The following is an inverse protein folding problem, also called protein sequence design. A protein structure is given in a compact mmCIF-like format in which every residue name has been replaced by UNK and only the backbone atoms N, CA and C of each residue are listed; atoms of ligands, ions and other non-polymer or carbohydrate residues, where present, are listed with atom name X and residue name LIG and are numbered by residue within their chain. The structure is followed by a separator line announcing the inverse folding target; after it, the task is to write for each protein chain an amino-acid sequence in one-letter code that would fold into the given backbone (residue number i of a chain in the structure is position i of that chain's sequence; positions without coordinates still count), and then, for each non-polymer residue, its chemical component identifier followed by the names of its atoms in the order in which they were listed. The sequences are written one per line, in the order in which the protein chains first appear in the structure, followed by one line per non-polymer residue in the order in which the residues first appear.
data_IF_465792222680
#
_entry.id   IF_465792222680
#
_cell.length_a   1.000
_cell.length_b   1.000
_cell.length_c   1.000
_cell.angle_alpha   90.00
_cell.angle_beta   90.00
_cell.angle_gamma   90.00
#
_symmetry.space_group_name_H-M   'P 1'
#
loop_
_entity.id
_entity.type
_entity.pdbx_description
1 polymer ?
#
# COMPACT_ATOMS: atom_id res chain seq x y z
N UNK A 1 -7.07 4.10 -21.44
CA UNK A 1 -6.64 4.55 -22.74
C UNK A 1 -6.26 3.05 -22.39
N UNK A 2 -5.59 2.46 -23.70
CA UNK A 2 -5.27 0.92 -24.20
C UNK A 2 -3.58 1.05 -23.92
N UNK A 3 -3.65 0.48 -22.98
CA UNK A 3 -1.89 -0.15 -23.15
C UNK A 3 -1.60 -1.84 -23.17
N UNK A 4 -1.42 -2.43 -23.62
CA UNK A 4 -1.05 -3.45 -24.41
C UNK A 4 0.43 -3.92 -23.53
N UNK A 5 0.12 -5.09 -22.62
CA UNK A 5 1.14 -5.81 -22.34
C UNK A 5 2.28 -4.73 -21.36
N UNK A 6 1.51 -4.01 -20.65
CA UNK A 6 2.12 -2.99 -19.58
C UNK A 6 1.36 -3.44 -18.56
N UNK A 7 2.31 -3.94 -17.31
CA UNK A 7 1.90 -4.90 -16.31
C UNK A 7 2.35 -3.84 -14.96
N UNK A 8 3.64 -2.92 -15.10
CA UNK A 8 4.30 -2.47 -14.20
C UNK A 8 4.47 -0.55 -13.82
N UNK A 9 3.99 -0.48 -12.71
CA UNK A 9 4.33 1.39 -12.71
C UNK A 9 5.17 1.82 -13.34
N UNK A 10 5.88 1.29 -13.85
CA UNK A 10 7.20 2.08 -14.24
C UNK A 10 6.98 1.93 -15.58
N UNK A 11 6.45 0.85 -16.45
CA UNK A 11 6.31 0.87 -17.70
C UNK A 11 5.01 1.75 -18.44
N UNK A 12 3.82 1.87 -17.09
CA UNK A 12 2.76 2.58 -17.33
C UNK A 12 3.36 4.10 -17.72
N UNK A 13 4.25 4.41 -16.60
CA UNK A 13 4.58 5.94 -16.43
C UNK A 13 6.00 6.25 -17.62
N UNK A 14 6.30 4.93 -17.91
CA UNK A 14 7.22 5.69 -19.20
C UNK A 14 5.81 5.37 -20.84
N UNK A 15 5.28 4.46 -20.83
CA UNK A 15 4.56 4.41 -21.61
C UNK A 15 3.58 6.05 -21.68
N UNK A 16 3.19 6.61 -20.81
CA UNK A 16 2.88 7.72 -20.55
C UNK A 16 3.07 9.04 -20.63
N UNK A 17 4.30 8.92 -20.56
CA UNK A 17 5.78 10.14 -20.42
C UNK A 17 5.23 11.09 -18.98
N UNK A 18 5.14 10.31 -18.29
CA UNK A 18 4.66 10.66 -17.10
C UNK A 18 5.27 10.37 -15.25
N UNK A 19 6.25 11.15 -14.87
CA UNK A 19 6.81 10.87 -13.56
C UNK A 19 5.92 9.94 -12.49
N UNK A 20 6.92 9.19 -11.75
CA UNK A 20 5.85 7.82 -10.75
C UNK A 20 5.31 8.57 -9.77
N UNK A 21 5.50 10.01 -9.69
CA UNK A 21 4.66 10.28 -8.58
C UNK A 21 3.39 10.85 -9.18
N UNK A 22 2.95 10.56 -10.26
CA UNK A 22 1.86 11.29 -11.28
C UNK A 22 0.97 9.77 -11.36
N UNK A 23 1.29 9.06 -10.84
CA UNK A 23 0.84 7.37 -10.92
C UNK A 23 -0.02 6.92 -9.39
N UNK A 24 -1.09 6.20 -9.45
CA UNK A 24 -1.50 5.42 -8.23
C UNK A 24 -1.41 4.04 -8.97
N UNK A 25 -0.75 3.43 -7.71
CA UNK A 25 -0.43 2.24 -7.72
C UNK A 25 -1.36 1.40 -6.67
N UNK A 26 -1.90 -0.14 -6.84
CA UNK A 26 -2.20 -0.82 -6.17
C UNK A 26 -1.38 -2.18 -5.43
N UNK A 27 -1.26 -2.05 -4.30
CA UNK A 27 -0.79 -3.30 -3.73
C UNK A 27 -1.58 -3.92 -2.66
N UNK A 28 -1.82 -5.20 -3.01
CA UNK A 28 -2.63 -6.19 -2.63
C UNK A 28 -1.81 -7.26 -1.24
N UNK A 29 -2.90 -7.34 -0.53
CA UNK A 29 -2.39 -7.99 0.58
C UNK A 29 -3.95 -8.95 0.84
N UNK A 30 -3.41 -9.81 2.13
CA UNK A 30 -4.41 -10.99 2.64
C UNK A 30 -4.35 -10.88 3.80
N UNK A 31 -5.23 -11.01 4.91
CA UNK A 31 -5.45 -11.19 5.98
C UNK A 31 -5.09 -12.49 6.38
N UNK A 32 -4.07 -12.80 8.12
CA UNK A 32 -3.65 -14.22 8.02
C UNK A 32 -4.78 -15.19 8.80
N UNK A 33 -5.77 -14.56 9.26
CA UNK A 33 -6.70 -15.16 9.84
C UNK A 33 -8.08 -14.77 9.01
N UNK A 34 -8.23 -14.29 8.26
CA UNK A 34 -9.72 -14.16 7.99
C UNK A 34 -9.69 -14.57 6.04
N UNK A 35 -8.38 -14.56 5.27
CA UNK A 35 -8.30 -14.11 4.15
C UNK A 35 -8.77 -13.19 3.54
N UNK A 36 -9.00 -12.28 3.78
CA UNK A 36 -10.07 -11.08 3.15
C UNK A 36 -8.94 -10.15 2.47
N UNK A 37 -9.11 -9.73 1.62
CA UNK A 37 -8.29 -9.52 0.69
C UNK A 37 -7.77 -7.67 1.38
N UNK A 38 -7.15 -6.96 1.06
CA UNK A 38 -6.63 -5.38 1.85
C UNK A 38 -5.94 -4.98 0.32
N UNK A 39 -7.03 -4.18 0.01
CA UNK A 39 -6.31 -3.47 -1.67
C UNK A 39 -5.59 -2.13 -0.68
N UNK A 40 -4.35 -1.82 -0.78
CA UNK A 40 -3.83 -0.31 -0.78
C UNK A 40 -3.24 0.49 -1.82
N UNK A 41 -4.19 1.72 -2.20
CA UNK A 41 -4.11 2.66 -3.21
C UNK A 41 -2.70 3.19 -2.51
N UNK A 42 -1.65 3.56 -3.24
CA UNK A 42 -0.57 4.25 -2.92
C UNK A 42 0.20 4.93 -3.93
N UNK A 43 0.68 6.38 -3.99
CA UNK A 43 1.26 7.22 -5.06
C UNK A 43 2.55 5.91 -5.47
N UNK A 44 2.95 6.23 -7.09
CA UNK A 44 3.69 5.14 -7.62
C UNK A 44 5.59 5.18 -6.97
N UNK A 45 5.68 6.19 -6.87
CA UNK A 45 6.79 6.08 -6.47
C UNK A 45 7.10 5.65 -4.67
N UNK A 46 6.24 5.29 -3.71
CA UNK A 46 6.07 5.24 -2.47
C UNK A 46 5.88 3.60 -2.66
N UNK A 47 6.45 2.91 -1.40
CA UNK A 47 6.22 1.22 -0.92
C UNK A 47 5.26 1.55 -0.02
N UNK A 48 5.00 0.70 0.12
CA UNK A 48 3.62 -0.14 1.53
C UNK A 48 4.68 -0.37 2.78
N UNK A 49 4.77 0.24 3.65
CA UNK A 49 5.10 -0.10 5.24
C UNK A 49 4.20 -1.15 5.70
N UNK A 50 4.34 -2.94 5.84
CA UNK A 50 3.49 -3.66 6.26
C UNK A 50 3.53 -3.64 7.79
N UNK A 51 4.51 -3.00 8.54
CA UNK A 51 4.06 -2.89 9.88
C UNK A 51 3.06 -1.64 10.18
N UNK A 52 3.27 -0.61 9.50
CA UNK A 52 2.04 -0.01 9.56
C UNK A 52 1.02 -0.25 9.39
N UNK A 53 0.78 -1.14 8.33
CA UNK A 53 -0.66 -1.93 7.77
C UNK A 53 -1.24 -2.45 8.61
N UNK A 54 -0.36 -3.56 9.28
CA UNK A 54 -0.56 -4.50 9.84
C UNK A 54 -1.32 -3.97 11.29
N UNK A 55 -0.06 -2.60 11.93
CA UNK A 55 -1.40 -1.72 13.04
C UNK A 55 -2.25 -1.48 13.04
N UNK A 56 -2.53 -0.74 11.61
CA UNK A 56 -3.79 -0.10 11.16
C UNK A 56 -5.31 -1.54 11.28
N UNK A 57 -5.08 -2.61 10.98
CA UNK A 57 -5.89 -3.40 10.52
C UNK A 57 -6.20 -4.29 11.91
N UNK A 58 -5.13 -4.10 12.60
CA UNK A 58 -4.97 -5.18 14.37
C UNK A 58 -5.03 -6.35 13.70
N UNK A 59 -4.07 -7.09 12.44
CA UNK A 59 -4.07 -8.14 12.12
C UNK A 59 -2.68 -8.35 11.36
N UNK A 60 -2.13 -9.65 11.36
CA UNK A 60 -1.02 -9.63 10.43
C UNK A 60 -1.63 -9.83 8.54
N UNK A 61 -1.09 -9.58 8.17
CA UNK A 61 -1.04 -9.89 6.61
C UNK A 61 0.44 -10.13 6.15
N UNK A 62 0.09 -10.58 4.64
CA UNK A 62 1.28 -11.07 3.75
C UNK A 62 0.40 -10.97 2.51
N UNK A 63 1.37 -10.63 1.58
CA UNK A 63 1.30 -10.66 -0.29
C UNK A 63 -0.08 -11.90 -0.76
N UNK A 64 -0.92 -10.73 -1.13
CA UNK A 64 -1.61 -11.85 -1.64
C UNK A 64 -1.43 -12.07 -3.04
N UNK A 65 -2.16 -13.62 -3.23
CA UNK A 65 -2.10 -14.62 -4.25
C UNK A 65 -3.56 -13.98 -4.99
N UNK A 66 -2.78 -13.31 -6.32
CA UNK A 66 -4.02 -12.72 -7.05
C UNK A 66 -4.70 -14.04 -8.04
N UNK A 67 -6.27 -14.61 -7.56
CA UNK A 67 -6.65 -15.87 -8.57
C UNK A 67 -7.55 -14.92 -10.00
N UNK A 68 -7.98 -15.96 -10.66
CA UNK A 68 -8.53 -15.24 -11.57
C UNK A 68 -10.49 -15.09 -10.90
N UNK A 69 -10.53 -16.06 -9.84
CA UNK A 69 -11.58 -15.74 -9.06
C UNK A 69 -11.98 -14.69 -7.77
N UNK A 70 -10.33 -14.07 -7.89
CA UNK A 70 -10.91 -12.85 -6.50
C UNK A 70 -11.41 -11.43 -7.66
N UNK A 71 -11.49 -11.82 -8.48
CA UNK A 71 -11.92 -10.69 -9.56
C UNK A 71 -10.88 -9.15 -9.73
N UNK A 72 -10.04 -9.63 -9.56
CA UNK A 72 -8.69 -8.59 -9.50
C UNK A 72 -8.04 -8.79 -10.81
N UNK A 73 -7.58 -7.83 -11.59
CA UNK A 73 -6.73 -7.74 -12.63
C UNK A 73 -5.84 -7.47 -12.19
N UNK A 74 -4.43 -8.42 -11.87
CA UNK A 74 -2.87 -8.26 -11.90
C UNK A 74 -2.10 -6.98 -12.90
N UNK A 75 -1.92 -6.06 -12.33
CA UNK A 75 -0.84 -5.32 -13.18
C UNK A 75 -2.15 -3.92 -13.43
N UNK A 76 -3.27 -4.51 -13.36
CA UNK A 76 -4.52 -3.19 -13.99
C UNK A 76 -5.34 -3.03 -12.81
N UNK A 77 -5.22 -3.22 -11.44
CA UNK A 77 -5.93 -2.74 -10.12
C UNK A 77 -6.21 -1.24 -10.27
N UNK A 78 -7.12 -0.50 -10.30
CA UNK A 78 -7.61 0.65 -10.20
C UNK A 78 -8.40 1.33 -9.05
N UNK A 79 -8.53 2.60 -8.01
CA UNK A 79 -9.37 2.58 -7.79
C UNK A 79 -10.98 3.01 -8.09
N UNK A 80 -11.26 3.25 -8.96
CA UNK A 80 -12.32 3.46 -9.73
C UNK A 80 -13.15 2.30 -10.23
N UNK A 81 -14.55 2.05 -9.38
CA UNK A 81 -14.96 0.94 -9.72
C UNK A 81 -14.38 0.09 -9.64
N UNK A 82 -13.84 -0.19 -8.11
CA UNK A 82 -13.12 -1.47 -7.91
C UNK A 82 -14.13 -2.19 -7.83
N UNK A 83 -13.71 -3.84 -7.90
CA UNK A 83 -14.77 -5.01 -7.62
C UNK A 83 -13.84 -5.99 -7.27
N UNK A 84 -14.08 -6.39 -5.99
CA UNK A 84 -13.36 -7.67 -5.60
C UNK A 84 -14.88 -8.75 -5.05
N UNK A 85 -14.30 -9.85 -5.58
CA UNK A 85 -14.64 -11.40 -4.83
C UNK A 85 -14.39 -11.23 -3.68
N UNK A 86 -15.65 -11.47 -2.82
CA UNK A 86 -15.95 -11.93 -1.01
C UNK A 86 -15.67 -10.50 -0.13
N UNK A 87 -14.68 -10.66 1.18
CA UNK A 87 -14.84 -9.18 1.66
C UNK A 87 -13.59 -8.39 1.75
N UNK A 88 -13.65 -7.13 1.45
CA UNK A 88 -12.03 -6.64 1.62
C UNK A 88 -12.01 -5.65 1.94
N UNK A 89 -10.87 -5.14 2.40
CA UNK A 89 -10.72 -3.43 2.79
C UNK A 89 -9.81 -2.99 1.97
N UNK A 90 -10.46 -1.74 1.93
CA UNK A 90 -9.85 -0.83 1.00
C UNK A 90 -8.95 0.55 2.09
N UNK A 91 -8.12 0.62 1.38
CA UNK A 91 -6.81 1.71 2.31
C UNK A 91 -5.97 2.52 1.16
N UNK A 92 -6.24 4.27 1.49
CA UNK A 92 -5.53 5.09 0.73
C UNK A 92 -4.32 5.72 1.76
N UNK A 93 -3.39 5.32 1.27
CA UNK A 93 -2.39 6.15 1.86
C UNK A 93 -2.59 7.45 1.81
N UNK A 94 -1.98 8.42 2.33
CA UNK A 94 -1.65 9.88 2.23
C UNK A 94 -1.04 10.66 1.24
N UNK A 95 -0.70 10.01 0.58
CA UNK A 95 0.28 10.19 -0.33
C UNK A 95 -0.74 10.74 -1.67
N UNK A 96 -1.81 9.94 -1.70
CA UNK A 96 -3.16 10.21 -2.57
C UNK A 96 -3.64 11.35 -2.08
N UNK A 97 -4.01 12.06 -0.84
CA UNK A 97 -4.90 13.29 -0.54
C UNK A 97 -4.50 14.39 -1.56
N UNK A 98 -5.54 14.79 -2.02
CA UNK A 98 -5.39 16.20 -2.27
C UNK A 98 -4.66 16.25 -4.06
N UNK A 99 -4.68 14.81 -4.61
CA UNK A 99 -3.80 14.41 -5.89
C UNK A 99 -5.16 14.75 -7.16
N UNK A 100 -4.15 14.90 -8.03
CA UNK A 100 -4.83 15.10 -9.33
C UNK A 100 -4.11 14.77 -10.52
N UNK A 101 -4.78 14.47 -11.41
CA UNK A 101 -4.50 14.05 -13.03
C UNK A 101 -2.75 12.54 -12.64
N UNK A 102 -3.63 12.05 -12.26
CA UNK A 102 -2.54 10.38 -11.65
C UNK A 102 -3.00 9.53 -13.08
N UNK A 103 -2.23 8.93 -13.41
CA UNK A 103 -2.14 7.32 -14.01
C UNK A 103 -2.84 6.39 -12.85
N UNK A 104 -3.92 5.40 -13.27
CA UNK A 104 -4.31 4.06 -12.27
C UNK A 104 -4.41 3.26 -12.92
N UNK A 105 -4.83 1.98 -12.74
CA UNK A 105 -5.27 0.75 -13.59
C UNK A 105 -6.83 0.83 -13.68
N UNK A 106 -7.06 0.22 -14.42
CA UNK A 106 -8.75 0.82 -15.07
C UNK A 106 -9.96 -0.78 -14.85
N UNK A 107 -9.43 -1.56 -13.61
CA UNK A 107 -9.92 -3.05 -13.74
C UNK A 107 -10.41 -4.17 -14.67
N UNK A 108 -9.72 -3.33 -15.94
CA UNK A 108 -9.68 -4.15 -17.30
C UNK A 108 -8.57 -4.47 -17.47
N UNK A 109 -8.41 -5.40 -18.32
CA UNK A 109 -6.99 -6.21 -18.78
C UNK A 109 -6.53 -5.33 -19.80
N UNK A 110 -5.07 -4.64 -20.09
CA UNK A 110 -4.61 -3.96 -20.80
C UNK A 110 -5.14 -2.16 -21.10
N UNK A 111 -6.09 -2.18 -20.05
CA UNK A 111 -5.93 -0.55 -19.41
C UNK A 111 -5.88 0.27 -18.46
N UNK A 112 -5.35 1.09 -18.77
CA UNK A 112 -5.38 2.63 -17.45
C UNK A 112 -6.12 3.78 -17.35
N UNK A 113 -6.54 4.27 -16.67
CA UNK A 113 -7.17 5.67 -16.90
C UNK A 113 -5.85 6.31 -16.46
N UNK A 114 -6.44 7.90 -17.09
CA UNK A 114 -5.09 8.66 -17.13
C UNK A 114 -6.35 10.11 -16.20
N UNK A 115 -5.70 11.44 -15.68
CA UNK A 115 -7.03 12.11 -14.93
C UNK A 115 -7.71 11.70 -14.31
N UNK A 116 -7.17 10.86 -13.10
CA UNK A 116 -7.49 10.49 -11.80
C UNK A 116 -7.31 11.72 -11.22
N UNK A 117 -8.52 12.33 -10.27
CA UNK A 117 -8.77 13.18 -9.63
C UNK A 117 -9.66 12.18 -8.21
N UNK A 118 -8.24 12.40 -6.86
CA UNK A 118 -8.88 11.62 -5.91
C UNK A 118 -9.80 12.33 -5.09
N UNK A 119 -10.25 13.62 -5.26
CA UNK A 119 -11.74 14.50 -4.43
C UNK A 119 -12.93 14.32 -5.38
N UNK A 120 -12.54 13.92 -6.63
CA UNK A 120 -13.85 14.05 -7.75
C UNK A 120 -14.04 12.51 -7.89
N UNK A 121 -13.22 11.68 -7.93
CA UNK A 121 -13.54 10.23 -8.05
C UNK A 121 -13.84 9.38 -7.08
N UNK A 122 -12.57 9.76 -5.66
CA UNK A 122 -12.99 8.97 -4.76
C UNK A 122 -13.59 9.51 -3.36
N UNK A 123 -14.74 10.28 -3.72
CA UNK A 123 -15.00 11.37 -2.72
C UNK A 123 -14.92 10.94 -1.37
N UNK A 124 -15.12 9.34 -0.78
CA UNK A 124 -15.21 9.29 0.54
C UNK A 124 -14.50 8.39 0.80
N UNK A 125 -12.64 8.34 0.47
CA UNK A 125 -11.58 7.86 0.35
C UNK A 125 -10.79 8.41 2.01
N UNK A 126 -10.33 7.21 2.72
CA UNK A 126 -10.43 7.44 4.03
C UNK A 126 -8.43 7.41 4.04
N UNK A 127 -8.03 8.23 4.14
CA UNK A 127 -6.38 8.08 3.72
C UNK A 127 -5.98 8.29 5.31
N UNK A 128 -4.87 7.50 5.10
CA UNK A 128 -3.84 6.89 6.48
C UNK A 128 -2.78 6.93 6.01
N UNK A 129 -1.80 7.14 6.86
CA UNK A 129 -0.39 6.74 6.62
C UNK A 129 0.54 5.30 7.01
N UNK A 130 0.81 4.91 5.66
CA UNK A 130 1.33 3.53 4.88
C UNK A 130 2.30 3.47 4.97
N UNK A 131 2.71 4.65 3.69
CA UNK A 131 4.28 4.62 2.98
C UNK A 131 5.51 4.20 4.41
N UNK A 132 6.32 3.66 3.25
CA UNK A 132 8.17 3.83 3.29
C UNK A 132 8.16 5.03 3.69
N UNK A 133 9.14 5.26 4.12
CA UNK A 133 10.13 6.43 4.51
C UNK A 133 11.13 6.33 3.39
N UNK A 134 11.19 7.56 2.45
CA UNK A 134 11.73 8.21 1.39
C UNK A 134 13.26 8.24 1.98
N UNK A 135 14.24 8.01 1.38
CA UNK A 135 15.60 8.93 1.77
C UNK A 135 15.05 10.26 0.89
N UNK A 136 16.12 11.41 1.44
CA UNK A 136 15.45 12.76 0.79
C UNK A 136 14.03 13.27 1.63
N UNK A 137 12.97 12.34 2.39
CA UNK A 137 11.90 13.07 2.39
C UNK A 137 11.66 14.03 3.43
N UNK A 138 10.33 14.48 3.27
CA UNK A 138 10.20 15.87 4.20
C UNK A 138 9.80 15.06 5.92
N UNK A 139 10.68 15.97 6.59
CA UNK A 139 10.51 15.95 8.03
C UNK A 139 9.46 16.42 8.62
N UNK A 140 8.67 15.95 8.91
CA UNK A 140 7.27 16.23 9.74
C UNK A 140 7.24 17.39 11.24
N UNK A 141 8.65 17.18 11.72
CA UNK A 141 8.59 18.73 12.63
C UNK A 141 9.29 19.90 11.54
N UNK A 142 10.01 19.85 10.84
CA UNK A 142 10.92 20.99 10.59
C UNK A 142 10.73 21.18 8.85
N UNK A 143 9.28 20.46 8.36
CA UNK A 143 8.82 20.65 6.61
C UNK A 143 10.24 20.76 5.73
N UNK A 144 11.44 20.30 5.95
CA UNK A 144 12.31 20.04 5.09
C UNK A 144 12.46 19.09 4.70
N UNK A 145 13.35 18.77 3.30
CA UNK A 145 13.61 17.55 2.93
C UNK A 145 14.78 16.99 3.49
N UNK A 146 15.03 16.90 4.68
CA UNK A 146 16.11 15.80 5.91
C UNK A 146 16.27 14.86 6.34
N UNK A 147 15.33 14.15 5.89
CA UNK A 147 14.94 12.73 6.03
C UNK A 147 16.47 12.10 5.64
N UNK A 148 17.21 10.93 6.09
CA UNK A 148 18.18 10.45 5.34
C UNK A 148 17.97 8.88 5.93
N UNK A 149 18.32 7.66 5.21
CA UNK A 149 17.91 6.39 5.58
C UNK A 149 19.31 5.84 5.59
N UNK A 150 19.38 5.08 6.19
CA UNK A 150 20.90 4.46 6.66
C UNK A 150 21.36 3.25 6.86
N UNK A 151 21.67 2.09 6.48
CA UNK A 151 22.35 0.99 7.09
C UNK A 151 23.00 1.08 8.34
N UNK A 152 22.74 0.27 9.56
CA UNK A 152 23.30 -0.32 10.65
C UNK A 152 23.40 -1.61 11.09
N UNK A 153 24.36 -1.84 11.56
CA UNK A 153 24.30 -3.76 12.37
C UNK A 153 24.29 -3.35 13.20
N UNK A 154 23.02 -3.92 13.76
CA UNK A 154 22.50 -4.42 15.23
C UNK A 154 23.87 -5.34 16.12
N UNK A 155 24.43 -4.48 16.82
CA UNK A 155 25.32 -5.13 17.72
C UNK A 155 24.89 -5.30 19.01
N UNK A 156 23.94 -5.41 19.68
CA UNK A 156 23.01 -5.55 20.74
C UNK A 156 21.77 -5.10 20.81
N UNK A 157 20.82 -5.75 21.87
CA UNK A 157 19.45 -5.46 21.80
C UNK A 157 19.26 -5.87 23.16
N UNK A 158 18.46 -5.13 24.00
CA UNK A 158 17.89 -5.36 25.59
C UNK A 158 16.41 -4.54 25.57
N UNK A 159 15.68 -5.68 26.07
CA UNK A 159 14.20 -5.41 25.71
C UNK A 159 13.62 -5.97 26.97
N UNK A 160 12.52 -5.68 27.31
CA UNK A 160 11.62 -5.83 28.84
C UNK A 160 11.17 -7.09 28.68
N UNK A 161 11.25 -8.14 28.72
CA UNK A 161 10.64 -9.71 28.76
C UNK A 161 8.95 -9.33 29.18
N UNK A 162 8.84 -8.92 30.62
CA UNK A 162 7.48 -9.08 31.36
C UNK A 162 7.21 -10.48 31.78
N UNK A 163 5.94 -10.43 31.19
CA UNK A 163 5.32 -11.87 31.39
C UNK A 163 5.10 -12.44 29.89
N UNK A 164 5.12 -12.17 29.11
CA UNK A 164 5.51 -12.73 27.62
C UNK A 164 5.33 -14.37 27.32
N UNK A 165 6.61 -14.41 27.73
CA UNK A 165 7.08 -16.33 27.51
C UNK A 165 6.06 -16.88 28.68
N UNK A 166 6.21 -16.50 30.04
CA UNK A 166 5.76 -17.10 30.86
C UNK A 166 4.27 -17.39 31.38
N UNK A 167 3.67 -16.33 30.58
CA UNK A 167 1.95 -16.44 30.57
C UNK A 167 1.74 -17.95 29.18
N UNK A 168 2.09 -17.50 27.95
CA UNK A 168 2.33 -18.59 27.05
C UNK A 168 2.50 -19.87 27.36
N UNK A 169 3.86 -20.32 28.44
CA UNK A 169 4.53 -21.15 28.82
C UNK A 169 3.84 -21.90 29.79
N UNK A 170 2.78 -21.20 30.51
CA UNK A 170 1.50 -21.28 31.92
C UNK A 170 3.14 -21.50 33.22
N UNK A 171 3.77 -20.69 33.07
CA UNK A 171 4.24 -20.91 33.99
C UNK A 171 3.92 -20.43 35.64
N UNK A 172 4.28 -21.69 37.00
CA UNK A 172 4.24 -20.97 37.81
C UNK A 172 5.02 -21.42 39.15
N UNK A 173 5.22 -19.93 39.94
CA UNK A 173 6.53 -20.47 40.91
C UNK A 173 5.76 -21.17 42.16
N UNK A 174 6.43 -21.90 43.17
CA UNK A 174 5.60 -21.90 44.63
C UNK A 174 5.74 -21.25 45.18
#
# INVERSE_FOLDING_TARGET
VHTPNIHTIEEICEFLHTPLEKSCKAVVYQKNLTDDYVVVFIRGDLDVNETKLTNFLGEEIHPAVITKECGLNAGYIGPVNLTVAGSYTVVYDRSLQGTNNLSCGANEEEYHYTGLCMERDIPNARYIDVAKILDGGICPKCGKKTIGISRGIEVGNIFQLGTKYTKSMNMQYL
#
